data_IF_948520091555
#
_entry.id   IF_948520091555
#
_cell.length_a   1.000
_cell.length_b   1.000
_cell.length_c   1.000
_cell.angle_alpha   90.00
_cell.angle_beta   90.00
_cell.angle_gamma   90.00
#
_symmetry.space_group_name_H-M   'P 1'
#
loop_
_entity.id
_entity.type
_entity.pdbx_description
1 polymer ?
#
# COMPACT_ATOMS: atom_id res chain seq x y z
N UNK A 1 -4.47 -13.07 -13.38
CA UNK A 1 -5.18 -11.45 -12.87
C UNK A 1 -4.64 -10.71 -13.70
N UNK A 2 -3.84 -10.39 -14.81
CA UNK A 2 -3.41 -9.12 -15.78
C UNK A 2 -3.36 -9.50 -16.69
N UNK A 3 -3.98 -10.45 -17.82
CA UNK A 3 -3.62 -11.23 -18.86
C UNK A 3 -4.69 -10.32 -19.88
N UNK A 4 -5.87 -9.98 -19.08
CA UNK A 4 -6.54 -8.76 -19.99
C UNK A 4 -6.61 -7.48 -19.81
N UNK A 5 -5.55 -7.28 -19.33
CA UNK A 5 -4.57 -5.65 -18.79
C UNK A 5 -4.36 -4.80 -20.27
N UNK A 6 -5.07 -3.87 -20.48
CA UNK A 6 -5.08 -3.28 -22.38
C UNK A 6 -3.46 -2.32 -21.94
N UNK A 7 -2.56 -2.90 -22.09
CA UNK A 7 -1.07 -2.74 -22.46
C UNK A 7 -1.39 -1.14 -22.53
N UNK A 8 -2.01 -0.54 -23.70
CA UNK A 8 -1.97 1.09 -23.90
C UNK A 8 -2.59 1.63 -22.80
N UNK A 9 -3.57 1.22 -22.30
CA UNK A 9 -3.96 2.09 -21.29
C UNK A 9 -3.18 2.09 -19.67
N UNK A 10 -2.66 0.93 -19.40
CA UNK A 10 -1.39 0.91 -18.42
C UNK A 10 -0.36 2.11 -18.71
N UNK A 11 0.28 1.96 -19.77
CA UNK A 11 0.99 2.98 -20.51
C UNK A 11 0.84 4.30 -20.03
N UNK A 12 0.06 4.76 -20.45
CA UNK A 12 -0.95 6.10 -20.47
C UNK A 12 -1.26 6.37 -18.75
N UNK A 13 -1.02 5.21 -18.53
CA UNK A 13 -1.68 5.51 -16.84
C UNK A 13 -0.26 5.12 -15.85
N UNK A 14 1.03 4.57 -16.12
CA UNK A 14 2.31 4.69 -15.78
C UNK A 14 2.76 6.39 -16.11
N UNK A 15 2.36 6.92 -17.53
CA UNK A 15 3.21 8.20 -17.92
C UNK A 15 2.36 8.96 -17.08
N UNK A 16 0.76 9.37 -16.62
CA UNK A 16 0.13 9.99 -16.18
C UNK A 16 0.81 10.43 -14.38
N UNK A 17 1.20 9.17 -14.32
CA UNK A 17 1.11 8.63 -12.65
C UNK A 17 2.85 9.67 -12.28
N UNK A 18 3.83 9.33 -13.27
CA UNK A 18 4.89 9.62 -13.62
C UNK A 18 4.73 11.43 -13.60
N UNK A 19 4.11 11.73 -14.36
CA UNK A 19 3.66 12.96 -14.75
C UNK A 19 3.21 13.84 -13.04
N UNK A 20 2.20 13.65 -12.14
CA UNK A 20 1.71 13.81 -11.35
C UNK A 20 1.63 13.94 -9.78
N UNK A 21 2.55 12.26 -9.87
CA UNK A 21 2.75 11.72 -8.48
C UNK A 21 4.13 12.17 -7.92
N UNK A 22 4.72 12.87 -6.84
CA UNK A 22 5.76 12.89 -6.26
C UNK A 22 6.64 11.78 -5.67
N UNK A 23 5.82 10.88 -5.92
CA UNK A 23 6.13 9.62 -5.53
C UNK A 23 6.99 8.50 -6.36
N UNK A 24 6.17 8.50 -7.19
CA UNK A 24 7.05 8.39 -9.06
C UNK A 24 8.04 9.04 -9.25
N UNK A 25 8.30 10.51 -9.34
CA UNK A 25 9.23 11.09 -9.20
C UNK A 25 10.41 10.63 -8.40
N UNK A 26 10.04 10.30 -6.95
CA UNK A 26 11.08 10.73 -5.99
C UNK A 26 11.57 8.66 -5.67
N UNK A 27 10.70 7.45 -6.13
CA UNK A 27 11.15 6.50 -5.82
C UNK A 27 11.13 6.13 -7.01
N UNK A 28 12.44 4.77 -7.54
CA UNK A 28 12.41 3.91 -8.77
C UNK A 28 10.88 2.74 -8.32
N UNK A 29 10.35 2.72 -9.29
CA UNK A 29 9.09 1.54 -9.39
C UNK A 29 10.18 0.37 -10.05
N UNK A 30 8.90 -0.57 -9.98
CA UNK A 30 10.03 -2.08 -10.09
C UNK A 30 10.59 -2.29 -11.53
N UNK A 31 10.13 -1.51 -12.26
CA UNK A 31 10.04 -1.80 -13.77
C UNK A 31 11.82 -1.27 -13.61
N UNK A 32 12.13 0.18 -13.47
CA UNK A 32 13.20 0.64 -13.24
C UNK A 32 14.47 -0.58 -12.53
N UNK A 33 14.12 -1.10 -11.49
CA UNK A 33 14.90 -1.44 -10.62
C UNK A 33 15.40 -2.95 -11.60
N UNK A 34 14.22 -3.32 -12.31
CA UNK A 34 14.93 -4.71 -12.79
C UNK A 34 15.44 -4.94 -14.02
N UNK A 35 15.19 -3.19 -14.41
CA UNK A 35 15.99 -3.07 -16.28
C UNK A 35 17.26 -2.43 -15.01
N UNK A 36 17.49 -2.07 -14.61
CA UNK A 36 18.89 -2.02 -13.87
C UNK A 36 19.95 -3.10 -13.92
N UNK A 37 18.95 -4.27 -13.15
CA UNK A 37 19.34 -5.17 -12.21
C UNK A 37 19.79 -5.94 -13.98
N UNK A 38 19.03 -6.29 -15.44
CA UNK A 38 19.26 -6.69 -16.34
C UNK A 38 20.55 -6.17 -17.29
N UNK A 39 20.63 -4.76 -16.90
CA UNK A 39 21.49 -3.95 -17.32
C UNK A 39 23.07 -4.60 -16.70
N UNK A 40 23.09 -4.31 -15.43
CA UNK A 40 24.04 -4.87 -14.83
C UNK A 40 24.61 -6.53 -14.95
N UNK A 41 23.73 -7.35 -14.98
CA UNK A 41 23.40 -9.12 -15.24
C UNK A 41 24.62 -8.69 -16.91
N UNK A 42 23.93 -8.18 -17.46
CA UNK A 42 24.93 -8.56 -18.60
C UNK A 42 26.31 -8.17 -18.97
N UNK A 43 26.58 -6.75 -17.76
CA UNK A 43 27.97 -6.43 -17.61
C UNK A 43 28.98 -7.40 -17.12
N UNK A 44 28.18 -7.62 -15.98
CA UNK A 44 28.89 -9.00 -14.96
C UNK A 44 29.08 -10.41 -15.65
N UNK A 45 28.20 -10.85 -17.10
CA UNK A 45 28.06 -11.80 -17.44
C UNK A 45 27.66 -12.86 -16.78
N UNK A 46 26.66 -12.80 -15.97
CA UNK A 46 26.49 -13.62 -14.97
C UNK A 46 24.75 -13.82 -15.55
N UNK A 47 24.28 -14.43 -14.69
CA UNK A 47 22.58 -15.12 -14.95
C UNK A 47 21.76 -14.24 -14.31
N UNK A 48 20.91 -14.23 -14.91
CA UNK A 48 19.60 -12.76 -14.11
C UNK A 48 19.15 -13.76 -12.99
N UNK A 49 18.63 -13.17 -11.92
CA UNK A 49 18.46 -13.75 -10.79
C UNK A 49 16.79 -13.90 -10.78
N UNK A 50 16.45 -15.11 -10.50
CA UNK A 50 14.89 -14.81 -10.50
C UNK A 50 14.22 -14.06 -10.18
N UNK A 51 13.10 -13.14 -10.74
CA UNK A 51 12.57 -12.06 -9.93
C UNK A 51 11.32 -12.81 -9.39
N UNK A 52 11.20 -12.89 -8.37
CA UNK A 52 10.03 -13.69 -7.52
C UNK A 52 9.39 -12.29 -7.06
N UNK A 53 7.96 -12.53 -7.08
CA UNK A 53 7.16 -11.63 -5.83
C UNK A 53 7.04 -12.96 -5.19
N UNK A 54 7.54 -13.04 -3.65
CA UNK A 54 7.04 -13.94 -2.71
C UNK A 54 6.21 -13.22 -1.77
N UNK A 55 5.14 -14.00 -1.64
CA UNK A 55 4.61 -13.59 -0.25
C UNK A 55 4.76 -14.41 1.04
N UNK A 56 6.15 -13.77 2.17
CA UNK A 56 5.93 -14.41 2.84
C UNK A 56 5.14 -14.82 4.11
N UNK A 57 4.76 -15.95 3.97
CA UNK A 57 4.11 -16.29 4.29
C UNK A 57 4.32 -17.31 5.24
N UNK A 58 4.87 -17.25 6.93
CA UNK A 58 5.58 -17.83 7.81
C UNK A 58 4.85 -19.29 8.08
N UNK A 59 5.69 -20.18 7.39
CA UNK A 59 5.03 -21.81 6.67
C UNK A 59 5.39 -22.39 7.93
N UNK A 60 6.06 -21.83 8.87
CA UNK A 60 5.84 -22.90 10.45
C UNK A 60 4.92 -22.63 11.56
N UNK A 61 3.75 -22.02 11.19
CA UNK A 61 2.93 -21.41 12.13
C UNK A 61 1.02 -21.68 11.26
N UNK A 62 1.37 -23.16 10.54
CA UNK A 62 -0.04 -23.82 9.51
C UNK A 62 -0.51 -24.98 10.39
N UNK A 63 -1.61 -24.49 11.57
CA UNK A 63 -2.72 -25.51 11.62
C UNK A 63 -3.77 -25.73 10.52
N UNK A 64 -4.08 -26.43 9.86
CA UNK A 64 -4.80 -26.89 8.57
C UNK A 64 -6.36 -26.55 9.20
N UNK A 65 -6.39 -26.46 10.39
CA UNK A 65 -8.14 -26.25 10.97
C UNK A 65 -8.41 -25.25 10.65
N UNK A 66 -7.99 -23.77 11.25
CA UNK A 66 -8.28 -22.79 11.16
C UNK A 66 -8.21 -21.56 10.05
N UNK A 67 -7.38 -21.57 8.91
CA UNK A 67 -7.16 -20.80 7.93
C UNK A 67 -7.53 -21.66 6.54
N UNK A 68 -8.91 -21.76 5.56
CA UNK A 68 -9.09 -22.18 5.05
C UNK A 68 -8.68 -21.10 3.49
N UNK A 69 -7.99 -21.95 2.78
CA UNK A 69 -7.19 -21.19 1.53
C UNK A 69 -8.65 -20.02 0.74
N UNK A 70 -8.41 -19.25 0.16
CA UNK A 70 -9.69 -18.38 -0.39
C UNK A 70 -9.98 -19.55 -1.86
N UNK A 71 -11.21 -19.65 -1.65
CA UNK A 71 -12.20 -20.54 -2.59
C UNK A 71 -12.93 -19.72 -3.96
N UNK A 72 -12.92 -18.01 -3.51
CA UNK A 72 -13.54 -16.99 -4.43
C UNK A 72 -12.61 -16.31 -4.27
N UNK A 73 -12.34 -15.31 -5.53
CA UNK A 73 -11.41 -14.19 -5.37
C UNK A 73 -12.19 -12.81 -4.77
N UNK A 74 -11.91 -12.98 -3.37
CA UNK A 74 -12.36 -12.23 -2.06
C UNK A 74 -11.11 -11.62 -1.95
N UNK A 75 -11.28 -10.31 -1.42
CA UNK A 75 -10.49 -9.28 -0.80
C UNK A 75 -10.93 -9.44 1.12
N UNK A 76 -9.86 -10.62 1.79
CA UNK A 76 -10.00 -10.94 3.26
C UNK A 76 -8.22 -10.37 3.53
N UNK A 77 -8.39 -9.96 4.77
CA UNK A 77 -7.02 -9.86 5.92
C UNK A 77 -6.94 -11.16 6.84
N UNK A 78 -5.98 -12.07 6.28
CA UNK A 78 -5.69 -12.80 7.40
C UNK A 78 -4.45 -13.06 8.08
N UNK A 79 -4.27 -12.92 9.06
CA UNK A 79 -3.34 -13.40 9.70
C UNK A 79 -3.03 -14.19 10.56
N UNK A 80 -1.60 -14.42 10.70
CA UNK A 80 -0.87 -15.81 10.77
C UNK A 80 -0.39 -15.35 12.27
N UNK A 81 -0.33 -15.53 13.36
CA UNK A 81 0.65 -15.26 14.88
C UNK A 81 0.55 -16.38 15.34
N UNK A 82 2.20 -16.50 15.63
CA UNK A 82 2.48 -17.71 16.99
C UNK A 82 1.29 -17.67 17.91
N UNK A 83 0.61 -16.72 18.18
CA UNK A 83 -0.49 -16.87 19.40
C UNK A 83 -1.65 -16.03 18.77
N UNK A 84 -2.37 -16.39 17.03
CA UNK A 84 -3.06 -15.63 17.04
C UNK A 84 -3.17 -14.29 16.51
N UNK A 85 -2.07 -13.88 17.12
CA UNK A 85 -1.50 -12.15 17.32
C UNK A 85 -1.90 -11.69 15.98
N UNK A 86 -2.23 -10.98 15.73
CA UNK A 86 -1.33 -9.72 14.37
C UNK A 86 -0.65 -9.14 14.40
N UNK A 87 0.42 -9.70 13.05
CA UNK A 87 1.56 -8.93 13.33
C UNK A 87 1.70 -7.60 13.81
N UNK A 88 2.50 -7.62 14.80
CA UNK A 88 2.50 -5.95 15.67
C UNK A 88 3.12 -5.28 15.28
N UNK A 89 4.05 -5.22 13.78
CA UNK A 89 4.70 -4.38 12.95
C UNK A 89 4.49 -4.54 11.33
N UNK A 90 3.55 -3.88 10.68
CA UNK A 90 3.32 -3.70 9.33
C UNK A 90 4.44 -2.70 8.89
N UNK A 91 5.61 -2.89 8.03
CA UNK A 91 6.40 -1.82 7.51
C UNK A 91 6.24 -1.88 5.47
N UNK A 92 6.67 -1.41 5.15
CA UNK A 92 6.52 -1.03 3.11
C UNK A 92 8.22 -1.05 3.28
N UNK A 93 8.71 -1.56 1.93
CA UNK A 93 10.29 -1.13 1.40
C UNK A 93 9.83 -0.22 0.93
N UNK A 94 10.56 1.24 0.87
CA UNK A 94 10.97 2.26 -0.65
C UNK A 94 12.03 2.28 -1.15
N UNK A 95 12.25 2.43 -2.07
CA UNK A 95 13.49 2.55 -3.09
C UNK A 95 13.78 4.26 -3.52
N UNK A 96 13.98 4.96 -2.68
CA UNK A 96 14.12 6.32 -3.06
C UNK A 96 15.36 6.36 -3.93
N UNK A 97 15.28 7.42 -4.97
CA UNK A 97 16.20 7.84 -6.09
C UNK A 97 17.39 8.01 -5.54
N UNK A 98 18.87 7.49 -5.87
CA UNK A 98 19.90 7.86 -5.22
C UNK A 98 20.54 7.20 -3.29
N UNK A 99 19.67 6.66 -3.11
CA UNK A 99 19.65 5.53 -1.68
C UNK A 99 19.25 4.34 -1.84
N UNK A 100 19.70 3.86 -0.95
CA UNK A 100 19.48 2.08 -0.94
C UNK A 100 18.08 2.14 -0.28
N UNK A 101 17.43 0.81 -0.16
CA UNK A 101 16.26 0.15 0.07
C UNK A 101 15.97 0.74 1.64
N UNK A 102 14.82 1.39 1.74
CA UNK A 102 14.63 1.77 2.97
C UNK A 102 13.73 1.00 3.03
N UNK A 103 13.44 0.93 4.67
CA UNK A 103 11.84 0.73 5.06
C UNK A 103 10.95 1.79 6.15
N UNK A 104 9.61 2.24 5.93
CA UNK A 104 8.80 3.34 6.65
C UNK A 104 7.73 2.30 6.91
N UNK A 105 7.40 2.76 8.45
CA UNK A 105 6.17 2.09 9.14
C UNK A 105 5.00 2.51 8.84
N UNK A 106 3.96 1.56 8.98
CA UNK A 106 2.75 1.44 8.42
C UNK A 106 1.57 3.17 9.03
N UNK A 107 2.29 3.43 10.22
CA UNK A 107 1.51 4.59 10.15
C UNK A 107 2.00 5.62 10.10
N UNK A 108 3.12 5.94 8.76
CA UNK A 108 3.66 6.99 8.09
C UNK A 108 2.73 7.65 7.09
N UNK A 109 2.80 9.10 7.30
CA UNK A 109 1.34 9.77 6.47
C UNK A 109 1.61 9.33 5.29
N UNK A 110 2.72 9.15 4.15
CA UNK A 110 2.89 8.59 2.56
C UNK A 110 2.62 7.06 2.81
N UNK A 111 2.05 6.28 4.14
CA UNK A 111 1.84 4.39 3.43
C UNK A 111 0.78 4.84 2.83
N UNK A 112 -0.31 4.98 3.08
CA UNK A 112 -1.73 4.84 2.58
C UNK A 112 -1.21 4.99 1.05
N UNK A 113 -0.67 6.50 0.71
CA UNK A 113 -0.69 7.09 -0.55
C UNK A 113 0.34 6.23 -1.47
N UNK A 114 1.09 5.51 -0.96
CA UNK A 114 2.49 4.97 -1.50
C UNK A 114 1.85 3.37 -2.09
N UNK A 115 0.73 2.51 -0.65
CA UNK A 115 -0.03 1.85 -1.09
C UNK A 115 -0.78 1.60 -2.60
N UNK A 116 -1.69 2.79 -2.19
CA UNK A 116 -2.99 2.97 -3.13
C UNK A 116 -2.78 4.52 -4.02
N UNK A 117 -1.81 4.33 -5.22
CA UNK A 117 -1.04 5.56 -5.39
C UNK A 117 -2.26 6.02 -6.43
N UNK A 118 -3.32 4.94 -7.25
CA UNK A 118 -4.21 5.56 -7.70
C UNK A 118 -5.28 6.36 -7.10
N UNK A 119 -5.67 6.03 -5.20
CA UNK A 119 -6.12 7.07 -4.92
C UNK A 119 -5.92 7.99 -4.04
N UNK A 120 -4.62 7.85 -4.19
CA UNK A 120 -4.03 9.36 -3.66
C UNK A 120 -2.64 9.73 -5.16
N UNK A 121 -3.42 10.05 -6.13
CA UNK A 121 -2.41 10.19 -7.36
C UNK A 121 -1.15 11.84 -7.06
N UNK A 122 -1.99 12.64 -6.42
CA UNK A 122 -0.75 13.70 -6.07
C UNK A 122 -0.12 13.39 -4.67
N UNK A 123 -0.19 12.08 -4.45
CA UNK A 123 0.72 12.03 -2.91
C UNK A 123 -0.24 12.76 -1.19
N UNK A 124 -1.47 12.89 -1.54
CA UNK A 124 -2.19 13.34 -0.35
C UNK A 124 -1.97 12.52 0.83
N UNK A 125 -1.35 13.33 2.18
CA UNK A 125 -1.30 13.00 3.56
C UNK A 125 -2.34 11.42 4.35
N UNK A 126 -2.08 10.64 3.68
CA UNK A 126 -2.51 9.67 4.72
C UNK A 126 -2.77 10.03 6.30
N UNK A 127 -3.47 9.09 7.04
CA UNK A 127 -3.79 9.26 8.88
C UNK A 127 -2.00 8.56 9.27
N UNK A 128 -1.76 9.73 10.23
CA UNK A 128 -0.86 9.27 11.15
C UNK A 128 -0.75 9.95 12.43
N UNK A 129 0.08 9.25 13.52
CA UNK A 129 -0.02 9.83 14.98
C UNK A 129 -0.63 10.99 15.58
N UNK A 130 0.43 11.99 14.58
CA UNK A 130 0.59 13.14 14.59
C UNK A 130 -0.17 14.38 13.95
N UNK A 131 -1.55 14.00 12.82
CA UNK A 131 -2.46 14.53 12.51
C UNK A 131 -3.36 15.18 13.06
N UNK A 132 -3.34 16.19 13.23
CA UNK A 132 -4.37 17.63 14.22
C UNK A 132 -5.58 18.18 13.16
N UNK A 133 -6.67 18.61 13.56
CA UNK A 133 -7.44 19.54 13.38
C UNK A 133 -6.76 20.66 12.73
N UNK A 134 -7.19 21.07 11.59
CA UNK A 134 -6.65 22.41 11.05
C UNK A 134 -7.38 23.66 12.33
N UNK A 135 -6.41 24.41 12.36
CA UNK A 135 -6.13 25.65 13.14
C UNK A 135 -7.06 26.67 13.05
N UNK A 136 -8.19 26.03 13.38
CA UNK A 136 -9.91 26.97 13.89
C UNK A 136 -10.40 26.32 14.76
N UNK A 137 -9.68 25.81 15.96
CA UNK A 137 -9.69 24.93 17.09
C UNK A 137 -9.08 25.54 17.98
N UNK A 138 -9.40 26.27 18.88
CA UNK A 138 -9.01 26.77 20.06
C UNK A 138 -7.51 25.83 20.81
N UNK A 139 -8.14 24.23 20.87
CA UNK A 139 -7.85 23.39 21.33
C UNK A 139 -7.28 21.99 20.29
N UNK A 140 -5.90 22.28 19.80
CA UNK A 140 -5.32 21.12 18.85
C UNK A 140 -5.91 19.64 19.03
N UNK A 141 -6.24 19.37 18.73
CA UNK A 141 -6.98 18.20 19.24
C UNK A 141 -6.49 17.11 17.82
N UNK A 142 -6.05 16.07 18.28
CA UNK A 142 -5.34 15.00 17.48
C UNK A 142 -6.48 13.96 16.73
N UNK A 143 -6.61 14.18 15.42
CA UNK A 143 -7.61 13.35 14.77
C UNK A 143 -7.73 11.45 14.88
N UNK A 144 -8.28 10.90 15.26
CA UNK A 144 -8.58 9.49 15.38
C UNK A 144 -8.51 8.66 14.31
N UNK A 145 -7.94 7.28 14.11
CA UNK A 145 -7.86 6.88 12.28
C UNK A 145 -9.56 6.72 12.28
N UNK A 146 -10.53 6.30 12.93
CA UNK A 146 -12.07 6.03 13.10
C UNK A 146 -12.41 7.73 11.92
N UNK A 147 -12.30 8.83 13.18
CA UNK A 147 -12.75 9.94 12.24
C UNK A 147 -12.08 10.39 10.57
N UNK A 148 -10.90 9.63 10.53
CA UNK A 148 -10.10 10.01 9.34
C UNK A 148 -10.69 9.53 8.14
N UNK A 149 -10.95 7.83 8.43
CA UNK A 149 -11.17 7.20 7.42
C UNK A 149 -12.62 7.46 7.46
N UNK A 150 -13.45 7.29 8.09
CA UNK A 150 -14.90 7.90 7.57
C UNK A 150 -15.25 9.26 7.21
N UNK A 151 -14.36 10.14 7.18
CA UNK A 151 -14.35 11.53 6.28
C UNK A 151 -14.29 10.73 4.88
N UNK A 152 -13.42 10.21 4.84
CA UNK A 152 -12.37 10.08 3.54
C UNK A 152 -13.36 9.07 2.48
N UNK A 153 -14.38 8.49 3.34
CA UNK A 153 -14.95 6.97 3.10
C UNK A 153 -16.53 7.42 2.78
N UNK A 154 -16.48 9.07 3.53
CA UNK A 154 -18.43 9.89 3.57
C UNK A 154 -18.14 10.15 1.52
N UNK A 155 -19.88 9.14 1.16
CA UNK A 155 -20.08 9.61 0.11
C UNK A 155 -20.60 11.39 -0.19
N UNK A 156 -19.91 11.94 -1.47
CA UNK A 156 -20.22 13.31 -1.42
C UNK A 156 -20.90 13.35 -2.97
N UNK A 157 -21.30 14.56 -3.15
CA UNK A 157 -21.68 15.06 -4.57
C UNK A 157 -20.56 15.66 -5.78
N UNK A 158 -19.05 14.79 -5.68
CA UNK A 158 -17.93 15.19 -5.44
C UNK A 158 -17.40 14.39 -6.18
N UNK A 159 -16.58 14.23 -7.50
CA UNK A 159 -16.01 12.90 -7.96
C UNK A 159 -15.10 12.50 -6.40
N UNK A 160 -14.82 11.01 -6.22
CA UNK A 160 -14.08 10.74 -5.26
C UNK A 160 -13.53 9.28 -5.80
N UNK A 161 -11.67 9.36 -6.25
CA UNK A 161 -11.06 8.28 -6.79
C UNK A 161 -11.65 6.97 -5.77
N UNK A 162 -11.56 7.08 -4.28
CA UNK A 162 -12.01 6.20 -3.61
C UNK A 162 -12.75 5.16 -3.69
N UNK A 163 -13.89 5.90 -4.23
CA UNK A 163 -15.65 5.28 -4.53
C UNK A 163 -15.93 4.70 -5.77
N UNK A 164 -15.13 5.36 -6.81
CA UNK A 164 -14.98 4.30 -8.21
C UNK A 164 -13.65 3.55 -8.45
N UNK A 165 -13.17 3.01 -7.36
CA UNK A 165 -11.59 2.55 -7.44
C UNK A 165 -12.01 0.74 -7.37
N UNK A 166 -13.50 0.10 -7.39
CA UNK A 166 -14.23 -1.37 -7.28
C UNK A 166 -13.23 -1.96 -6.23
N UNK A 167 -12.39 -3.15 -7.08
CA UNK A 167 -11.53 -4.35 -5.75
C UNK A 167 -11.19 -3.18 -4.60
N UNK A 168 -9.86 -2.34 -5.95
CA UNK A 168 -8.75 -1.59 -4.93
C UNK A 168 -9.91 -0.87 -3.69
N UNK A 169 -10.82 0.07 -3.88
CA UNK A 169 -11.70 0.16 -2.57
C UNK A 169 -12.08 -0.66 -1.81
N UNK A 170 -12.63 -2.00 -1.92
CA UNK A 170 -12.24 -3.30 -0.94
C UNK A 170 -11.36 -3.37 -0.32
N UNK A 171 -9.97 -3.47 -1.06
CA UNK A 171 -8.55 -3.78 -0.63
C UNK A 171 -8.17 -2.44 0.39
N UNK A 172 -9.05 -1.33 0.16
CA UNK A 172 -8.72 0.19 0.86
C UNK A 172 -9.37 -0.21 2.05
N UNK A 173 -10.73 -0.10 2.37
CA UNK A 173 -11.53 -0.40 3.48
C UNK A 173 -11.25 -1.86 4.57
N UNK A 174 -10.79 -2.47 3.71
CA UNK A 174 -9.81 -3.82 4.69
C UNK A 174 -8.92 -3.33 5.82
N UNK A 175 -8.33 -2.70 4.48
CA UNK A 175 -6.94 -1.85 5.23
C UNK A 175 -6.99 -1.21 6.39
N UNK A 176 -7.90 -0.29 6.22
CA UNK A 176 -8.51 1.05 7.22
C UNK A 176 -9.49 0.46 8.27
N UNK A 177 -10.01 -0.53 8.25
CA UNK A 177 -10.69 -1.19 9.64
C UNK A 177 -9.42 -2.03 10.06
N UNK A 178 -8.79 -3.03 9.74
CA UNK A 178 -7.77 -3.36 10.15
C UNK A 178 -7.05 -2.70 11.01
N UNK A 179 -6.53 -1.33 10.52
CA UNK A 179 -5.58 -0.18 10.85
C UNK A 179 -6.58 0.19 12.18
N UNK A 180 -7.48 0.68 11.85
CA UNK A 180 -8.51 1.09 13.09
C UNK A 180 -8.55 0.18 14.18
N UNK A 181 -8.95 -1.16 14.07
CA UNK A 181 -8.93 -1.98 14.87
C UNK A 181 -7.93 -2.27 15.67
N UNK A 182 -6.91 -2.36 15.14
CA UNK A 182 -5.65 -2.35 15.75
C UNK A 182 -5.13 -1.46 16.82
N UNK A 183 -5.41 0.14 16.65
CA UNK A 183 -4.79 1.06 17.19
C UNK A 183 -5.97 1.25 18.17
N UNK A 184 -7.25 0.21 18.38
CA UNK A 184 -8.09 0.39 19.20
C UNK A 184 -7.54 -0.69 20.63
N UNK A 185 -6.97 -1.86 19.79
CA UNK A 185 -6.61 -3.06 20.90
C UNK A 185 -4.87 -2.55 21.87
N UNK A 186 -4.13 -1.91 21.04
CA UNK A 186 -3.29 -1.50 21.44
C UNK A 186 -2.69 -0.49 22.47
#
# INVERSE_FOLDING_TARGET
ANENCNETTMKKLGDLMKSISPFAAAFKMMQEVEEEEIHRAKKEKRALPPLRMIFDIDHRIHDRRLYNLPTANEVAAVFIGEDNEVPTHRQIAIHPRGKDLQTIPILHPHCDPMIYPLLFPRGDEGWHPNLEKAYRSRNRTRISMLKFYSYRLAIRQTFSAIHYAGKLFQQYIVDAYDKTERNRLA
#
